data_IF_500386545114
#
_entry.id   IF_500386545114
#
_cell.length_a   1.000
_cell.length_b   1.000
_cell.length_c   1.000
_cell.angle_alpha   90.00
_cell.angle_beta   90.00
_cell.angle_gamma   90.00
#
_symmetry.space_group_name_H-M   'P 1'
#
loop_
_entity.id
_entity.type
_entity.pdbx_description
1 polymer ?
#
# COMPACT_ATOMS: atom_id res chain seq x y z
N UNK A 1 -16.46 1.26 11.42
CA UNK A 1 -16.52 2.63 10.86
C UNK A 1 -16.21 3.09 9.69
N UNK A 2 -17.35 3.50 9.10
CA UNK A 2 -16.57 3.68 7.45
C UNK A 2 -15.74 4.61 7.41
N UNK A 3 -14.48 4.40 6.29
CA UNK A 3 -13.73 5.22 6.07
C UNK A 3 -14.18 6.34 5.02
N UNK A 4 -15.39 6.08 3.97
CA UNK A 4 -15.18 7.25 3.18
C UNK A 4 -16.41 6.70 2.97
N UNK A 5 -17.87 7.58 2.46
CA UNK A 5 -19.32 7.58 2.02
C UNK A 5 -19.34 8.45 0.86
N UNK A 6 -20.36 7.69 0.03
CA UNK A 6 -20.66 8.57 -0.92
C UNK A 6 -22.43 8.18 -1.45
N UNK A 7 -22.77 9.41 -1.48
CA UNK A 7 -24.19 9.41 -1.69
C UNK A 7 -24.25 9.94 -3.23
N UNK A 8 -24.88 8.85 -3.82
CA UNK A 8 -25.04 9.36 -5.58
C UNK A 8 -26.24 9.30 -5.85
N UNK A 9 -27.14 9.22 -5.28
CA UNK A 9 -29.01 9.20 -4.94
C UNK A 9 -29.28 10.19 -5.89
N UNK A 10 -28.97 11.13 -6.16
CA UNK A 10 -29.41 12.37 -6.64
C UNK A 10 -28.63 13.00 -8.09
N UNK A 11 -27.79 12.34 -8.45
CA UNK A 11 -26.84 11.84 -9.71
C UNK A 11 -26.33 13.23 -10.38
N UNK A 12 -25.05 13.77 -10.33
CA UNK A 12 -24.66 14.12 -10.65
C UNK A 12 -23.15 15.42 -9.93
N UNK A 13 -22.73 16.91 -9.87
CA UNK A 13 -21.78 17.70 -9.00
C UNK A 13 -22.18 17.45 -7.81
N UNK A 14 -23.54 17.19 -7.18
CA UNK A 14 -23.73 17.66 -5.45
C UNK A 14 -23.45 15.86 -4.86
N UNK A 15 -23.00 14.65 -5.27
CA UNK A 15 -22.81 13.64 -4.40
C UNK A 15 -22.28 14.56 -3.31
N UNK A 16 -22.81 14.05 -1.94
CA UNK A 16 -22.24 13.85 -0.78
C UNK A 16 -21.10 12.98 -0.53
N UNK A 17 -19.84 13.79 -0.05
CA UNK A 17 -18.51 12.63 0.07
C UNK A 17 -18.41 13.40 1.47
N UNK A 18 -18.38 11.95 1.93
CA UNK A 18 -18.10 12.08 4.01
C UNK A 18 -17.15 11.39 3.76
N UNK A 19 -15.81 11.91 3.57
CA UNK A 19 -14.68 10.74 4.48
C UNK A 19 -14.32 10.49 5.83
N UNK A 20 -13.46 9.91 5.94
CA UNK A 20 -12.77 9.74 7.72
C UNK A 20 -12.13 10.96 7.82
N UNK A 21 -11.52 10.70 9.06
CA UNK A 21 -10.62 11.82 9.15
C UNK A 21 -9.11 11.30 9.38
N UNK A 22 -9.25 9.60 9.24
CA UNK A 22 -8.17 9.22 8.51
C UNK A 22 -7.82 9.41 7.52
N UNK A 23 -8.65 9.43 6.89
CA UNK A 23 -8.73 9.40 4.72
C UNK A 23 -9.01 10.80 4.62
N UNK A 24 -9.14 12.12 4.83
CA UNK A 24 -9.72 13.49 4.99
C UNK A 24 -8.94 13.98 3.74
N UNK A 25 -7.80 14.09 3.62
CA UNK A 25 -6.97 14.64 2.39
C UNK A 25 -6.36 13.93 1.38
N UNK A 26 -6.68 12.21 1.75
CA UNK A 26 -6.35 11.26 1.35
C UNK A 26 -6.84 10.16 0.44
N UNK A 27 -7.77 10.54 0.42
CA UNK A 27 -9.18 9.43 -0.44
C UNK A 27 -9.89 10.32 -1.09
N UNK A 28 -10.05 9.70 -2.50
CA UNK A 28 -11.25 10.44 -3.29
C UNK A 28 -12.25 8.79 -4.03
N UNK A 29 -13.22 9.26 -4.44
CA UNK A 29 -13.87 8.30 -5.24
C UNK A 29 -13.78 8.92 -6.69
N UNK A 30 -13.81 7.76 -7.40
CA UNK A 30 -13.33 7.90 -8.96
C UNK A 30 -14.82 6.93 -9.85
N UNK A 31 -15.41 7.68 -9.57
CA UNK A 31 -16.82 6.76 -11.14
C UNK A 31 -16.62 6.43 -12.26
N UNK A 32 -15.05 7.18 -12.79
CA UNK A 32 -15.31 6.74 -14.10
C UNK A 32 -14.92 5.13 -14.37
N UNK A 33 -13.77 4.51 -13.70
CA UNK A 33 -13.91 2.95 -14.19
C UNK A 33 -14.77 2.52 -13.60
N UNK A 34 -15.25 0.76 -14.22
CA UNK A 34 -16.38 0.16 -13.62
C UNK A 34 -15.38 -1.05 -13.51
N UNK A 35 -15.82 -1.50 -11.97
CA UNK A 35 -16.07 -0.81 -11.34
C UNK A 35 -15.58 0.46 -10.64
N UNK A 36 -16.55 1.56 -10.43
CA UNK A 36 -16.19 2.27 -9.67
C UNK A 36 -14.97 2.40 -8.27
N UNK A 37 -13.97 3.55 -8.24
CA UNK A 37 -12.90 3.02 -7.18
C UNK A 37 -13.01 4.29 -5.84
N UNK A 38 -12.61 3.73 -5.13
CA UNK A 38 -11.83 4.65 -4.39
C UNK A 38 -10.27 4.86 -4.19
N UNK A 39 -9.74 5.89 -4.34
CA UNK A 39 -8.85 6.20 -4.86
C UNK A 39 -8.21 6.28 -3.30
N UNK A 40 -6.99 6.27 -3.06
CA UNK A 40 -6.37 6.42 -1.60
C UNK A 40 -4.51 6.87 -2.04
N UNK A 41 -4.38 8.26 -1.81
CA UNK A 41 -3.10 8.65 -1.91
C UNK A 41 -1.99 9.12 -0.67
N UNK A 42 -0.71 8.51 -1.17
CA UNK A 42 0.38 8.39 0.29
C UNK A 42 0.20 7.29 1.30
N UNK A 43 -0.05 5.96 0.79
CA UNK A 43 -0.87 5.10 1.71
C UNK A 43 0.31 4.73 2.61
N UNK A 44 0.21 4.44 3.81
CA UNK A 44 1.28 4.03 5.00
C UNK A 44 0.72 2.63 5.51
N UNK A 45 1.57 1.80 6.31
CA UNK A 45 2.01 0.73 7.04
C UNK A 45 0.43 0.61 7.51
N UNK A 46 -0.21 1.18 8.43
CA UNK A 46 -1.26 1.65 9.15
C UNK A 46 -2.52 1.14 8.75
N UNK A 47 -2.38 1.39 7.25
CA UNK A 47 -3.79 1.23 6.61
C UNK A 47 -3.85 -0.09 5.75
N UNK A 48 -2.90 -0.89 5.51
CA UNK A 48 -3.20 -2.11 5.61
C UNK A 48 -4.11 -3.47 6.05
N UNK A 49 -4.64 -3.73 5.33
CA UNK A 49 -6.30 -4.56 6.34
C UNK A 49 -7.31 -5.01 5.35
N UNK A 50 -8.36 -5.40 5.88
CA UNK A 50 -9.84 -5.79 5.05
C UNK A 50 -10.23 -4.73 5.27
N UNK A 51 -10.88 -4.41 3.87
CA UNK A 51 -11.54 -3.47 3.72
C UNK A 51 -12.80 -3.51 3.33
N UNK A 52 -14.47 -3.28 3.57
CA UNK A 52 -15.46 -3.80 2.99
C UNK A 52 -16.25 -2.66 2.54
N UNK A 53 -16.30 -2.82 0.96
CA UNK A 53 -16.71 -1.32 0.34
C UNK A 53 -18.77 -2.60 0.13
N UNK A 54 -19.57 -1.44 0.90
CA UNK A 54 -21.00 -1.84 0.21
C UNK A 54 -21.78 -0.56 -0.32
N UNK A 55 -22.70 -1.35 -0.95
CA UNK A 55 -23.30 -0.29 -1.66
C UNK A 55 -25.26 -1.05 -1.48
N UNK A 56 -25.68 0.35 -1.49
CA UNK A 56 -27.10 0.11 -1.49
C UNK A 56 -27.88 0.82 -2.27
N UNK A 57 -28.52 -0.23 -2.83
CA UNK A 57 -29.55 0.32 -4.02
C UNK A 57 -31.01 0.59 -3.69
N UNK A 58 -31.78 1.46 -3.87
CA UNK A 58 -33.21 1.67 -4.14
C UNK A 58 -34.13 0.70 -4.20
N UNK A 59 -34.00 -0.27 -5.09
CA UNK A 59 -34.47 -1.31 -5.70
C UNK A 59 -33.92 -2.42 -6.36
N UNK A 60 -32.71 -2.72 -6.06
CA UNK A 60 -32.03 -3.86 -5.45
C UNK A 60 -30.97 -3.87 -4.24
N UNK A 61 -30.85 -5.53 -4.33
CA UNK A 61 -30.20 -5.87 -3.06
C UNK A 61 -28.87 -4.97 -2.63
N UNK A 62 -28.25 -5.15 -1.44
CA UNK A 62 -27.35 -4.39 -0.93
C UNK A 62 -25.83 -5.23 -1.40
N UNK A 63 -25.07 -4.91 -2.13
CA UNK A 63 -23.98 -5.26 -3.05
C UNK A 63 -22.98 -5.35 -1.27
N UNK A 64 -21.99 -6.78 -1.09
CA UNK A 64 -20.74 -6.15 -0.40
C UNK A 64 -19.60 -6.65 -1.45
N UNK A 65 -18.25 -5.91 -1.43
CA UNK A 65 -17.02 -6.53 -1.52
C UNK A 65 -16.02 -6.23 -0.29
N UNK A 66 -15.26 -7.38 -0.37
CA UNK A 66 -13.85 -7.76 0.82
C UNK A 66 -13.25 -7.60 -0.46
N UNK A 67 -12.17 -6.07 0.33
CA UNK A 67 -10.91 -5.45 -0.53
C UNK A 67 -10.01 -5.64 0.80
N UNK A 68 -8.29 -6.88 -0.06
CA UNK A 68 -7.24 -6.56 1.08
C UNK A 68 -6.36 -5.92 0.82
N UNK A 69 -6.27 -4.28 1.56
CA UNK A 69 -4.96 -3.73 1.11
C UNK A 69 -3.69 -4.49 1.64
N UNK A 70 -3.15 -4.63 1.13
CA UNK A 70 -1.78 -4.87 1.64
C UNK A 70 -0.38 -3.52 0.96
N UNK A 71 0.13 -3.56 1.95
CA UNK A 71 1.16 -2.27 1.59
C UNK A 71 2.15 -2.84 2.14
N UNK A 72 3.32 -2.60 0.80
CA UNK A 72 4.25 -3.03 0.81
C UNK A 72 5.31 -1.93 1.57
N UNK A 73 6.17 -2.26 2.66
CA UNK A 73 7.16 -1.36 3.03
C UNK A 73 8.97 -1.74 2.47
N UNK A 74 9.70 -0.60 1.97
CA UNK A 74 10.37 -1.15 1.02
C UNK A 74 11.35 -1.27 2.81
N UNK A 75 12.88 -1.87 2.31
CA UNK A 75 13.78 -2.15 4.07
C UNK A 75 14.51 -0.56 3.73
N UNK A 76 14.83 -0.63 4.51
CA UNK A 76 15.39 0.87 5.74
C UNK A 76 16.50 0.94 5.37
N UNK A 77 17.21 0.18 5.40
CA UNK A 77 18.55 -0.15 4.90
C UNK A 77 18.94 -1.43 4.51
N UNK A 78 20.38 -1.12 3.52
CA UNK A 78 20.88 -2.73 2.87
C UNK A 78 22.48 -2.63 3.54
N UNK A 79 22.72 -3.46 3.65
CA UNK A 79 23.94 -3.82 4.42
C UNK A 79 24.55 -5.21 3.45
N UNK A 80 26.11 -4.90 2.71
CA UNK A 80 26.47 -5.79 2.23
C UNK A 80 27.85 -6.41 2.89
N UNK A 81 28.14 -7.83 3.31
CA UNK A 81 28.29 -8.12 4.28
C UNK A 81 29.66 -9.21 3.24
N UNK A 82 30.78 -9.26 3.82
CA UNK A 82 31.76 -10.31 3.21
C UNK A 82 31.45 -11.73 3.49
N UNK A 83 32.10 -12.62 3.27
CA UNK A 83 32.12 -14.17 3.75
C UNK A 83 33.09 -14.03 5.43
N UNK A 84 33.26 -13.01 5.73
CA UNK A 84 33.92 -13.06 7.34
C UNK A 84 32.45 -12.72 8.31
N UNK A 85 31.09 -12.10 7.58
CA UNK A 85 29.96 -10.85 8.23
C UNK A 85 30.60 -9.89 8.87
N UNK A 86 31.60 -9.05 8.08
CA UNK A 86 31.19 -7.95 7.67
C UNK A 86 31.08 -6.96 7.12
N UNK A 87 30.67 -5.70 7.20
CA UNK A 87 30.43 -4.92 6.48
C UNK A 87 30.86 -4.28 5.49
N UNK A 88 30.66 -3.89 4.46
CA UNK A 88 31.84 -3.86 3.27
C UNK A 88 31.02 -1.91 2.90
N UNK A 89 31.65 -1.28 2.98
CA UNK A 89 31.93 0.07 2.65
C UNK A 89 32.67 0.06 1.24
N UNK A 90 31.98 0.91 0.16
CA UNK A 90 32.39 0.93 -1.28
C UNK A 90 33.04 -0.69 -1.67
N UNK A 91 34.12 -0.79 -1.61
CA UNK A 91 34.17 -1.83 -2.82
C UNK A 91 34.91 -3.12 -1.75
N UNK A 92 34.53 -4.22 -2.84
CA UNK A 92 34.53 -5.47 -2.02
C UNK A 92 36.09 -5.76 -2.23
N UNK A 93 36.95 -6.74 -1.50
CA UNK A 93 37.77 -7.00 -1.32
C UNK A 93 39.38 -6.51 -1.26
N UNK A 94 40.03 -6.39 -1.38
CA UNK A 94 41.03 -7.73 -2.61
C UNK A 94 40.50 -8.54 -2.08
N UNK A 95 40.29 -9.50 -3.59
CA UNK A 95 40.00 -10.83 -3.27
C UNK A 95 41.17 -11.80 -4.50
N UNK A 96 41.76 -13.22 -4.10
CA UNK A 96 42.90 -13.43 -5.17
C UNK A 96 42.24 -14.14 -6.54
N UNK A 97 43.14 -14.75 -7.21
CA UNK A 97 42.35 -14.82 -8.60
C UNK A 97 42.30 -16.37 -8.54
N UNK A 98 41.37 -17.25 -8.31
CA UNK A 98 40.53 -18.36 -8.47
C UNK A 98 40.02 -18.66 -7.25
N UNK A 99 40.02 -17.32 -6.58
CA UNK A 99 39.26 -17.34 -4.97
C UNK A 99 37.74 -17.61 -5.25
N UNK A 100 36.80 -18.69 -4.18
CA UNK A 100 35.65 -18.28 -4.30
C UNK A 100 35.14 -17.06 -3.05
N UNK A 101 34.30 -16.31 -3.80
CA UNK A 101 33.82 -15.21 -3.16
C UNK A 101 32.37 -15.24 -2.61
N UNK A 102 31.90 -14.66 -1.26
CA UNK A 102 30.67 -14.91 -0.98
C UNK A 102 30.32 -13.56 -0.22
N UNK A 103 29.59 -12.80 -0.78
CA UNK A 103 28.49 -11.96 -0.45
C UNK A 103 27.58 -11.89 -0.26
N UNK A 104 26.79 -11.43 0.95
CA UNK A 104 25.70 -11.42 1.78
C UNK A 104 24.73 -10.02 1.27
N UNK A 105 24.00 -10.02 0.98
CA UNK A 105 23.07 -8.91 1.00
C UNK A 105 21.90 -8.73 2.09
N UNK A 106 22.06 -8.05 3.01
CA UNK A 106 21.38 -8.01 4.37
C UNK A 106 20.02 -6.54 4.30
N UNK A 107 18.71 -7.06 3.96
CA UNK A 107 17.09 -6.07 3.93
C UNK A 107 17.04 -5.72 5.37
N UNK A 108 17.34 -4.34 6.00
CA UNK A 108 17.11 -4.47 7.55
C UNK A 108 15.58 -3.83 7.33
N UNK A 109 14.94 -4.02 7.84
CA UNK A 109 13.25 -3.56 8.25
C UNK A 109 12.57 -3.93 6.98
N UNK A 110 11.34 -3.18 6.87
CA UNK A 110 10.12 -3.62 5.96
C UNK A 110 9.72 -4.87 6.25
N UNK A 111 8.62 -4.74 5.41
CA UNK A 111 7.35 -5.87 6.05
C UNK A 111 6.47 -5.91 4.40
#
# INVERSE_FOLDING_TARGET
>A
MSVYTVDAREGGQNTLHVPSDKLRSRASFDPSPWPPVLKMVSVKEGDAGVYYCRVDYRWDRTYMYTVVLKVIVPPQRLVILNDHDEEIIGTAGPYLEGQSVKLTCEAIGGT
#
